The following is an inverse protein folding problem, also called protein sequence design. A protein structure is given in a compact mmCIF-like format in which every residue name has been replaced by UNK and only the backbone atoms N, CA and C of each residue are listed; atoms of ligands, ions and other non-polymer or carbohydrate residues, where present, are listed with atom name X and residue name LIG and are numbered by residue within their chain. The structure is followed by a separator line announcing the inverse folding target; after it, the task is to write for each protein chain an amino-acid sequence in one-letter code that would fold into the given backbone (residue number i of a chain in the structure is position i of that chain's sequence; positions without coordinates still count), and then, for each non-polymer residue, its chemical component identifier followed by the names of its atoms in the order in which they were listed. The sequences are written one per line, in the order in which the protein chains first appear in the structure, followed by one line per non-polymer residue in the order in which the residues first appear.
data_IF_301210081861
#
_entry.id   IF_301210081861
#
_cell.length_a   1.000
_cell.length_b   1.000
_cell.length_c   1.000
_cell.angle_alpha   90.00
_cell.angle_beta   90.00
_cell.angle_gamma   90.00
#
_symmetry.space_group_name_H-M   'P 1'
#
loop_
_entity.id
_entity.type
_entity.pdbx_description
1 polymer ?
#
# COMPACT_ATOMS: atom_id res chain seq x y z
N UNK A 1 67.39 7.46 -32.08
CA UNK A 1 66.01 8.27 -31.69
C UNK A 1 64.70 6.75 -31.50
N UNK A 2 64.95 6.27 -30.39
CA UNK A 2 63.56 6.84 -29.30
C UNK A 2 62.22 6.94 -29.19
N UNK A 3 61.86 5.96 -28.87
CA UNK A 3 60.81 5.32 -27.88
C UNK A 3 59.63 6.77 -28.10
N UNK A 4 58.39 6.59 -28.58
CA UNK A 4 57.28 6.91 -27.69
C UNK A 4 55.69 6.47 -28.30
N UNK A 5 55.75 5.20 -27.98
CA UNK A 5 54.02 4.87 -28.08
C UNK A 5 53.23 5.77 -27.11
N UNK A 6 52.64 7.16 -27.32
CA UNK A 6 51.60 8.09 -26.65
C UNK A 6 50.21 7.07 -26.48
N UNK A 7 50.36 6.06 -25.35
CA UNK A 7 49.04 5.99 -25.29
C UNK A 7 48.21 6.85 -25.23
N UNK A 8 46.70 6.69 -26.20
CA UNK A 8 45.55 7.32 -25.76
C UNK A 8 45.42 7.35 -24.55
N UNK A 9 44.30 7.83 -23.42
CA UNK A 9 44.16 7.78 -22.20
C UNK A 9 43.38 6.53 -22.34
N UNK A 10 43.03 5.72 -21.96
CA UNK A 10 41.60 4.32 -21.51
C UNK A 10 41.40 5.16 -20.65
N UNK A 11 40.15 5.64 -21.45
CA UNK A 11 38.88 5.96 -20.67
C UNK A 11 38.23 4.85 -19.93
N UNK A 12 39.31 4.71 -18.50
CA UNK A 12 39.11 4.02 -17.44
C UNK A 12 37.38 4.35 -17.11
N UNK A 13 36.57 3.72 -17.89
CA UNK A 13 34.76 3.87 -17.01
C UNK A 13 35.04 3.23 -15.93
N UNK A 14 35.77 3.50 -14.92
CA UNK A 14 35.18 3.32 -13.70
C UNK A 14 33.95 3.29 -13.62
N UNK A 15 33.16 2.49 -13.51
CA UNK A 15 31.12 2.43 -13.47
C UNK A 15 31.69 2.46 -12.19
N UNK A 16 31.91 3.40 -10.93
CA UNK A 16 31.73 3.55 -10.04
C UNK A 16 30.31 3.44 -9.63
N UNK A 17 30.15 1.97 -9.35
CA UNK A 17 29.08 1.19 -9.01
C UNK A 17 27.82 2.38 -8.21
N UNK A 18 27.07 2.54 -9.30
CA UNK A 18 25.82 3.30 -8.82
C UNK A 18 25.71 3.22 -7.15
N UNK A 19 25.97 4.94 -7.18
CA UNK A 19 26.02 5.61 -5.93
C UNK A 19 24.62 5.85 -6.16
N UNK A 20 23.91 4.54 -5.79
CA UNK A 20 22.60 4.13 -5.07
C UNK A 20 22.34 5.80 -4.03
N UNK A 21 21.52 6.61 -4.23
CA UNK A 21 21.46 7.63 -3.46
C UNK A 21 20.67 6.91 -2.09
N UNK A 22 21.28 7.05 -1.33
CA UNK A 22 20.59 6.47 0.15
C UNK A 22 19.67 7.25 0.24
N UNK A 23 18.62 7.47 0.30
CA UNK A 23 17.09 8.14 1.01
C UNK A 23 17.53 7.31 2.75
N UNK A 24 17.30 8.34 3.38
CA UNK A 24 17.59 8.23 4.68
C UNK A 24 16.85 7.62 4.88
N UNK A 25 17.63 6.31 5.71
CA UNK A 25 17.27 4.73 6.95
C UNK A 25 15.63 5.84 7.91
N UNK A 26 14.45 6.74 7.19
CA UNK A 26 13.67 6.99 7.90
C UNK A 26 12.08 6.56 7.35
N UNK A 27 11.09 6.05 8.22
CA UNK A 27 9.71 5.73 8.40
C UNK A 27 9.33 6.38 7.31
N UNK A 28 8.77 5.38 5.75
CA UNK A 28 8.35 4.06 5.86
C UNK A 28 9.47 3.10 6.45
N UNK A 29 9.22 1.66 6.53
CA UNK A 29 10.26 0.82 6.47
C UNK A 29 10.88 0.12 5.38
N UNK A 30 11.97 -0.39 5.16
CA UNK A 30 12.58 -0.49 3.63
C UNK A 30 11.88 -1.36 2.88
N UNK A 31 11.02 -2.43 3.61
CA UNK A 31 10.30 -3.15 2.54
C UNK A 31 9.06 -2.06 1.80
N UNK A 32 8.44 -1.40 3.08
CA UNK A 32 6.89 -0.66 2.45
C UNK A 32 7.69 0.25 1.32
N UNK A 33 9.13 0.68 1.47
CA UNK A 33 9.51 1.96 0.70
C UNK A 33 9.85 0.97 -0.45
N UNK A 34 10.49 -0.02 -0.76
CA UNK A 34 10.55 -0.94 -1.50
C UNK A 34 9.67 -0.86 -2.40
N UNK A 35 8.31 -1.65 -2.08
CA UNK A 35 7.57 -1.80 -2.43
C UNK A 35 6.25 -0.41 -2.99
N UNK A 36 6.23 0.21 -2.38
CA UNK A 36 5.49 1.21 -3.31
C UNK A 36 6.45 2.22 -4.24
N UNK A 37 7.85 1.79 -4.35
CA UNK A 37 8.69 1.99 -5.59
C UNK A 37 8.31 1.27 -6.72
N UNK A 38 8.48 -0.16 -5.89
CA UNK A 38 8.52 -0.77 -7.49
C UNK A 38 7.07 -1.27 -7.78
N UNK A 39 6.09 -0.65 -7.86
CA UNK A 39 4.34 -1.10 -7.93
C UNK A 39 4.09 0.38 -7.44
N UNK A 40 4.14 1.32 -8.06
CA UNK A 40 3.48 2.82 -8.25
C UNK A 40 2.08 3.25 -8.71
N UNK A 41 1.98 1.95 -9.02
CA UNK A 41 0.01 1.65 -9.66
C UNK A 41 -0.27 0.81 -9.37
N UNK A 42 -0.11 -0.05 -8.14
CA UNK A 42 -0.69 -0.47 -7.27
C UNK A 42 -1.62 -0.43 -6.44
N UNK A 43 -2.95 0.12 -6.43
CA UNK A 43 -3.58 0.31 -5.55
C UNK A 43 -3.49 -0.28 -4.49
N UNK A 44 -4.04 0.27 -2.64
CA UNK A 44 -3.05 -0.44 -1.76
C UNK A 44 -4.48 -1.44 -1.49
N UNK A 45 -5.61 -1.19 -2.23
CA UNK A 45 -6.22 -2.69 -1.42
C UNK A 45 -5.86 -3.95 -1.91
N UNK A 46 -4.66 -4.14 -3.34
CA UNK A 46 -4.18 -5.31 -3.74
C UNK A 46 -3.41 -5.81 -2.82
N UNK A 47 -2.81 -4.63 -1.72
CA UNK A 47 -1.12 -4.94 -0.80
C UNK A 47 -2.07 -5.54 0.32
N UNK A 48 -3.16 -4.66 0.72
CA UNK A 48 -4.21 -4.72 1.76
C UNK A 48 -4.60 -6.43 1.90
N UNK A 49 -5.05 -6.50 0.19
CA UNK A 49 -5.29 -7.82 0.03
C UNK A 49 -4.06 -9.30 -0.11
N UNK A 50 -3.15 -8.84 -0.22
CA UNK A 50 -1.87 -9.47 -0.22
C UNK A 50 -1.60 -9.94 1.24
N UNK A 51 -1.19 -8.86 2.35
CA UNK A 51 -1.24 -9.14 3.75
C UNK A 51 -2.42 -9.81 4.61
N UNK A 52 -3.15 -9.93 3.86
CA UNK A 52 -4.89 -10.85 4.83
C UNK A 52 -5.15 -12.22 4.10
N UNK A 53 -4.22 -12.98 2.92
CA UNK A 53 -3.65 -14.04 2.69
C UNK A 53 -3.59 -14.72 3.73
N UNK A 54 -1.92 -14.42 4.27
CA UNK A 54 -1.58 -14.96 4.97
C UNK A 54 -2.53 -15.37 6.75
N UNK A 55 -3.48 -14.56 6.87
CA UNK A 55 -4.48 -14.82 7.86
C UNK A 55 -5.68 -15.75 7.40
N UNK A 56 -5.72 -15.41 5.78
CA UNK A 56 -6.77 -16.59 5.49
C UNK A 56 -6.44 -17.79 5.68
N UNK A 57 -4.48 -18.36 5.30
CA UNK A 57 -3.78 -19.76 5.24
C UNK A 57 -4.43 -20.21 6.38
N UNK A 58 -4.15 -20.15 7.50
CA UNK A 58 -4.56 -21.08 8.89
C UNK A 58 -6.34 -21.40 8.43
N UNK A 59 -6.94 -20.28 7.81
CA UNK A 59 -8.59 -20.60 7.29
C UNK A 59 -8.95 -21.71 6.21
N UNK A 60 -8.09 -21.76 5.26
CA UNK A 60 -7.37 -22.52 4.18
C UNK A 60 -7.50 -23.97 4.92
N UNK A 61 -5.89 -24.11 5.45
CA UNK A 61 -5.45 -25.17 5.92
C UNK A 61 -6.58 -26.19 6.95
N UNK A 62 -6.95 -25.35 7.54
CA UNK A 62 -8.36 -25.70 8.35
C UNK A 62 -9.65 -26.18 7.61
N UNK A 63 -10.16 -26.09 6.57
CA UNK A 63 -11.19 -26.15 5.46
C UNK A 63 -10.64 -26.91 4.89
N UNK A 64 -9.62 -27.36 4.05
CA UNK A 64 -8.65 -28.38 3.85
C UNK A 64 -9.13 -29.50 4.52
N UNK A 65 -8.29 -29.27 5.96
CA UNK A 65 -8.14 -30.70 6.94
C UNK A 65 -9.65 -31.20 6.99
N UNK A 66 -10.51 -30.18 7.00
CA UNK A 66 -12.43 -30.67 7.45
C UNK A 66 -12.77 -31.37 6.43
N UNK A 67 -12.69 -30.71 4.61
CA UNK A 67 -13.12 -31.36 3.68
C UNK A 67 -11.99 -32.69 3.37
N UNK A 68 -11.12 -33.07 3.64
CA UNK A 68 -10.97 -34.70 3.05
C UNK A 68 -10.08 -35.11 3.99
N UNK A 69 -10.02 -34.73 5.37
CA UNK A 69 -9.85 -36.03 6.50
C UNK A 69 -10.86 -36.56 7.81
N UNK A 70 -11.55 -37.98 7.08
CA UNK A 70 -12.20 -38.61 8.04
C UNK A 70 -11.51 -38.36 9.38
N UNK A 71 -13.00 -38.55 10.58
CA UNK A 71 -12.55 -38.14 11.91
C UNK A 71 -12.02 -38.76 12.63
N UNK A 72 -12.00 -40.33 11.67
CA UNK A 72 -10.75 -41.13 12.60
C UNK A 72 -9.19 -40.98 12.44
N UNK A 73 -8.75 -40.76 10.96
CA UNK A 73 -7.81 -39.81 10.83
C UNK A 73 -7.15 -38.85 11.09
N UNK A 74 -8.43 -38.09 11.50
CA UNK A 74 -7.95 -36.52 12.39
C UNK A 74 -7.95 -36.52 13.89
N UNK A 75 -8.12 -37.70 14.25
CA UNK A 75 -7.93 -37.90 16.15
C UNK A 75 -6.75 -38.37 16.04
N UNK A 76 -6.20 -39.60 15.53
CA UNK A 76 -5.52 -40.51 14.85
C UNK A 76 -3.87 -38.95 14.92
N UNK A 77 -4.22 -38.22 13.65
CA UNK A 77 -2.91 -37.28 13.36
C UNK A 77 -3.31 -36.26 14.82
N UNK A 78 -3.97 -36.25 15.51
CA UNK A 78 -4.17 -35.11 16.68
C UNK A 78 -3.11 -35.81 17.71
N UNK A 79 -3.20 -36.85 18.11
CA UNK A 79 -2.59 -38.15 19.43
C UNK A 79 -1.45 -38.07 18.92
N UNK A 80 -1.32 -38.41 17.43
CA UNK A 80 0.11 -38.49 17.06
C UNK A 80 1.11 -36.96 17.76
N UNK A 81 0.39 -35.84 17.03
CA UNK A 81 1.18 -34.91 17.30
C UNK A 81 1.03 -34.34 19.07
N UNK A 82 0.15 -34.43 19.87
CA UNK A 82 0.41 -34.74 20.85
C UNK A 82 1.59 -35.51 22.08
N UNK A 83 1.87 -36.75 21.25
CA UNK A 83 2.17 -37.40 21.55
C UNK A 83 4.27 -37.05 21.30
N UNK A 84 4.33 -36.35 20.05
CA UNK A 84 5.50 -35.58 19.97
C UNK A 84 5.84 -34.67 20.58
N UNK A 85 4.70 -34.07 21.59
CA UNK A 85 4.76 -32.70 22.20
C UNK A 85 5.16 -33.09 23.18
N UNK A 86 4.58 -34.14 24.11
CA UNK A 86 4.67 -34.55 25.49
C UNK A 86 5.97 -35.26 25.34
N UNK A 87 6.85 -35.98 24.25
CA UNK A 87 8.16 -37.17 24.21
C UNK A 87 8.96 -35.51 24.10
N UNK A 88 8.68 -34.21 23.57
CA UNK A 88 10.30 -33.53 23.76
C UNK A 88 9.59 -32.93 24.99
N UNK A 89 8.59 -32.91 25.35
CA UNK A 89 8.53 -32.27 26.81
C UNK A 89 9.24 -33.13 27.97
N UNK A 90 9.23 -34.18 27.94
CA UNK A 90 10.09 -35.52 28.47
C UNK A 90 11.85 -35.22 28.29
N UNK A 91 12.27 -34.84 27.09
CA UNK A 91 13.10 -34.82 26.65
C UNK A 91 14.09 -33.24 27.28
N UNK A 92 12.94 -32.29 27.29
CA UNK A 92 13.56 -30.90 28.36
C UNK A 92 13.99 -31.42 29.42
N UNK A 93 12.66 -32.25 30.30
CA UNK A 93 13.20 -32.48 31.89
C UNK A 93 14.82 -33.07 32.01
N UNK A 94 14.39 -33.97 31.02
CA UNK A 94 15.72 -35.01 31.35
C UNK A 94 16.54 -34.42 30.94
N UNK A 95 16.71 -33.05 30.37
CA UNK A 95 18.00 -32.18 30.13
C UNK A 95 18.39 -31.36 31.32
N UNK A 96 17.73 -30.93 32.29
CA UNK A 96 17.78 -29.71 33.33
C UNK A 96 17.98 -30.96 34.69
N UNK A 97 17.67 -32.02 34.68
CA UNK A 97 17.98 -32.74 35.62
C UNK A 97 18.54 -34.12 35.45
N UNK A 98 19.88 -34.46 36.20
CA UNK A 98 19.98 -35.80 36.38
C UNK A 98 19.63 -37.03 36.58
N UNK A 99 18.91 -37.39 35.73
CA UNK A 99 17.79 -38.76 35.46
C UNK A 99 18.30 -39.57 36.29
N UNK A 100 18.02 -40.19 37.86
CA UNK A 100 18.35 -41.42 38.40
C UNK A 100 16.92 -41.28 39.07
N UNK A 101 15.87 -42.49 38.51
CA UNK A 101 15.75 -43.22 39.47
C UNK A 101 14.52 -43.90 38.48
N UNK A 102 14.84 -45.45 38.85
CA UNK A 102 13.53 -46.85 38.41
C UNK A 102 12.94 -46.37 39.70
N UNK A 103 11.86 -46.88 40.02
CA UNK A 103 10.80 -47.18 40.56
C UNK A 103 11.15 -48.27 41.29
N UNK A 104 10.45 -48.51 42.63
CA UNK A 104 10.81 -50.02 43.51
C UNK A 104 10.33 -51.66 43.10
N UNK A 105 10.07 -51.32 42.08
CA UNK A 105 9.51 -52.94 41.43
C UNK A 105 9.93 -52.79 40.05
N UNK A 106 11.24 -52.20 39.31
CA UNK A 106 12.01 -52.54 38.23
C UNK A 106 11.36 -52.41 36.83
N UNK A 107 9.85 -52.23 36.92
CA UNK A 107 9.10 -52.15 35.51
C UNK A 107 9.62 -50.94 34.53
N UNK A 108 9.62 -50.56 33.17
CA UNK A 108 9.77 -49.36 32.70
C UNK A 108 8.05 -49.12 32.56
N UNK A 109 7.75 -48.26 33.06
CA UNK A 109 6.33 -47.34 33.05
C UNK A 109 6.32 -47.43 31.58
N UNK A 110 5.61 -48.47 30.98
CA UNK A 110 4.91 -49.01 29.48
C UNK A 110 4.12 -49.34 30.32
N UNK A 111 2.32 -48.54 30.74
CA UNK A 111 1.15 -49.05 30.75
C UNK A 111 0.38 -47.65 31.02
N UNK A 112 0.11 -47.57 29.25
CA UNK A 112 -0.92 -46.32 28.97
C UNK A 112 -1.84 -47.19 27.95
N UNK A 113 -2.21 -48.32 27.79
CA UNK A 113 -2.69 -48.73 26.98
C UNK A 113 -4.25 -48.79 26.57
N UNK A 114 -4.55 -47.82 27.42
CA UNK A 114 -6.42 -47.58 28.01
C UNK A 114 -6.17 -46.15 27.52
N UNK A 115 -7.08 -45.85 26.08
CA UNK A 115 -6.77 -44.94 25.48
C UNK A 115 -8.42 -44.56 26.06
N UNK A 116 -8.54 -43.14 26.31
CA UNK A 116 -9.96 -42.73 26.93
C UNK A 116 -11.12 -43.45 25.91
N UNK A 117 -11.87 -44.02 26.91
CA UNK A 117 -13.29 -44.40 26.16
C UNK A 117 -14.04 -43.35 25.59
N UNK A 118 -14.49 -43.43 24.07
CA UNK A 118 -15.83 -42.36 23.45
C UNK A 118 -16.94 -42.33 24.14
N UNK A 119 -16.84 -41.61 24.96
CA UNK A 119 -17.65 -40.85 25.73
C UNK A 119 -18.14 -39.33 24.59
N UNK A 120 -19.37 -39.44 24.39
CA UNK A 120 -20.32 -38.56 23.67
C UNK A 120 -20.54 -37.66 22.36
N UNK A 121 -21.24 -37.88 21.58
CA UNK A 121 -21.23 -37.17 20.34
C UNK A 121 -21.19 -35.42 20.40
N UNK A 122 -21.77 -34.79 21.61
CA UNK A 122 -22.07 -33.38 21.70
C UNK A 122 -20.38 -32.50 21.67
N UNK A 123 -19.74 -32.65 21.88
CA UNK A 123 -18.30 -31.97 21.80
C UNK A 123 -17.86 -31.53 20.71
N UNK A 124 -17.94 -32.71 19.56
CA UNK A 124 -17.38 -32.11 18.42
C UNK A 124 -18.41 -31.45 17.14
N UNK A 125 -19.79 -31.77 17.09
CA UNK A 125 -20.53 -31.05 16.71
C UNK A 125 -20.69 -29.65 17.36
N UNK A 126 -20.56 -29.48 18.67
CA UNK A 126 -20.65 -28.25 19.58
C UNK A 126 -19.23 -27.19 18.62
N UNK A 127 -18.35 -27.86 18.50
CA UNK A 127 -16.96 -27.29 18.45
C UNK A 127 -16.94 -26.96 16.85
N UNK A 128 -17.22 -27.56 15.61
CA UNK A 128 -17.89 -27.29 14.21
C UNK A 128 -19.12 -26.60 14.30
N UNK A 129 -20.00 -26.18 14.95
CA UNK A 129 -20.90 -25.27 15.59
C UNK A 129 -20.22 -23.52 15.35
N UNK A 130 -19.11 -24.26 16.40
CA UNK A 130 -18.42 -23.01 17.14
C UNK A 130 -17.39 -21.94 16.37
N UNK A 131 -17.07 -23.40 15.46
CA UNK A 131 -15.72 -22.88 14.23
C UNK A 131 -16.73 -21.81 13.07
N UNK A 132 -17.65 -22.64 12.50
CA UNK A 132 -18.67 -22.18 11.43
C UNK A 132 -18.76 -20.84 11.90
N UNK A 133 -19.79 -21.00 12.99
CA UNK A 133 -19.95 -18.97 13.97
C UNK A 133 -19.06 -18.31 13.90
N UNK A 134 -17.69 -18.71 13.94
CA UNK A 134 -17.09 -17.64 14.34
C UNK A 134 -16.34 -17.49 12.66
N UNK A 135 -16.62 -18.15 11.66
CA UNK A 135 -15.61 -18.20 10.06
C UNK A 135 -17.30 -17.13 9.71
N UNK A 136 -18.39 -17.44 9.99
CA UNK A 136 -19.36 -16.63 9.12
C UNK A 136 -19.20 -15.08 9.94
N UNK A 137 -19.15 -14.97 11.31
CA UNK A 137 -19.03 -13.52 11.94
C UNK A 137 -18.28 -13.13 10.96
N UNK A 138 -16.67 -13.53 11.13
CA UNK A 138 -15.56 -12.50 10.74
C UNK A 138 -15.36 -12.36 8.67
N UNK A 139 -15.90 -13.47 8.57
CA UNK A 139 -15.82 -13.12 6.92
C UNK A 139 -17.39 -12.10 6.41
N UNK A 140 -18.52 -11.62 7.41
CA UNK A 140 -19.34 -10.61 7.25
C UNK A 140 -18.67 -9.60 7.14
N UNK A 141 -17.40 -9.16 8.21
CA UNK A 141 -16.86 -7.76 8.53
C UNK A 141 -15.82 -7.61 7.42
N UNK A 142 -15.04 -8.87 6.93
CA UNK A 142 -13.73 -8.26 5.98
C UNK A 142 -14.56 -8.59 4.55
N UNK A 143 -15.42 -8.79 4.15
CA UNK A 143 -16.42 -8.45 3.07
C UNK A 143 -17.18 -7.13 2.72
N UNK A 144 -17.38 -6.64 4.67
CA UNK A 144 -17.88 -5.17 4.42
C UNK A 144 -16.58 -4.43 4.54
N UNK A 145 -15.49 -4.49 5.24
CA UNK A 145 -14.25 -3.88 5.33
C UNK A 145 -13.68 -3.97 3.88
N UNK A 146 -13.81 -4.60 3.18
CA UNK A 146 -13.20 -4.89 1.52
C UNK A 146 -13.87 -3.66 0.73
N UNK A 147 -15.63 -4.05 1.07
CA UNK A 147 -16.55 -3.09 -0.05
C UNK A 147 -16.21 -1.54 0.34
N UNK A 148 -16.23 -1.36 1.71
CA UNK A 148 -15.85 0.15 2.07
C UNK A 148 -14.77 0.40 1.94
N UNK A 149 -13.72 0.07 1.76
CA UNK A 149 -12.39 0.21 1.80
C UNK A 149 -12.12 1.01 -0.05
N UNK A 150 -12.75 -0.54 -0.78
CA UNK A 150 -12.65 -0.01 -2.55
C UNK A 150 -13.11 1.31 -2.57
N UNK A 151 -14.74 1.61 -1.82
CA UNK A 151 -15.93 3.01 -2.15
C UNK A 151 -14.88 4.30 -1.60
N UNK A 152 -14.47 4.03 -0.69
CA UNK A 152 -13.31 5.08 -0.37
C UNK A 152 -12.05 5.49 -0.97
N UNK A 153 -11.60 3.97 -1.15
CA UNK A 153 -10.18 4.46 -2.62
C UNK A 153 -10.97 5.17 -3.89
N UNK A 154 -11.83 4.75 -4.19
CA UNK A 154 -12.62 4.92 -5.47
C UNK A 154 -13.14 6.29 -5.28
N UNK A 155 -13.79 6.81 -4.49
CA UNK A 155 -14.53 8.25 -4.13
C UNK A 155 -13.66 8.90 -3.60
N UNK A 156 -13.04 9.06 -2.52
CA UNK A 156 -12.66 9.74 -1.57
C UNK A 156 -11.13 10.24 -1.50
N UNK A 157 -10.16 9.39 -1.64
CA UNK A 157 -9.27 9.71 -2.63
C UNK A 157 -8.10 8.78 -2.33
N UNK A 158 -6.66 8.68 -2.76
CA UNK A 158 -5.74 7.81 -2.66
C UNK A 158 -4.32 8.33 -2.39
N UNK A 159 -2.84 8.02 -2.10
CA UNK A 159 -1.90 8.47 -0.97
C UNK A 159 -0.65 8.42 -2.58
N UNK A 160 -0.38 9.69 -3.37
CA UNK A 160 0.02 9.90 -4.37
C UNK A 160 1.88 10.20 -4.06
N UNK A 161 2.87 9.97 -4.71
CA UNK A 161 4.12 9.70 -4.66
C UNK A 161 4.27 10.77 -5.82
N UNK A 162 4.93 11.86 -6.25
CA UNK A 162 5.06 12.81 -7.09
C UNK A 162 6.37 13.03 -7.49
N UNK A 163 6.39 12.82 -8.51
CA UNK A 163 7.95 12.43 -9.52
C UNK A 163 8.15 13.49 -10.15
N UNK A 164 9.24 14.29 -10.61
CA UNK A 164 9.58 15.00 -11.41
C UNK A 164 9.85 16.75 -11.11
N UNK A 165 10.32 17.49 -11.81
CA UNK A 165 10.82 18.92 -11.75
C UNK A 165 9.79 20.07 -11.74
N UNK A 166 8.67 19.48 -11.90
CA UNK A 166 7.57 20.54 -13.07
C UNK A 166 6.89 20.94 -12.07
N UNK A 167 6.48 20.80 -10.69
CA UNK A 167 6.04 22.03 -9.70
C UNK A 167 7.01 22.36 -8.44
N UNK A 168 7.94 22.49 -8.96
CA UNK A 168 9.59 22.86 -7.77
C UNK A 168 9.19 24.11 -7.63
N UNK A 169 9.20 25.16 -6.95
CA UNK A 169 9.22 24.51 -5.33
C UNK A 169 8.38 23.80 -4.64
N UNK A 170 6.96 24.26 -4.61
CA UNK A 170 5.91 23.75 -4.51
C UNK A 170 6.20 22.44 -3.62
N UNK A 171 5.68 21.47 -4.79
CA UNK A 171 5.88 19.87 -4.46
C UNK A 171 7.59 19.29 -5.35
N UNK A 172 8.29 18.91 -4.16
CA UNK A 172 9.73 18.10 -4.38
C UNK A 172 9.41 16.62 -5.39
N UNK A 173 10.39 15.99 -5.82
CA UNK A 173 10.37 14.80 -6.04
C UNK A 173 10.48 14.05 -5.09
N UNK A 174 9.97 12.89 -5.05
CA UNK A 174 9.50 11.73 -3.94
C UNK A 174 8.85 12.74 -2.86
N UNK A 175 7.82 13.33 -2.89
CA UNK A 175 6.66 14.19 -1.76
C UNK A 175 5.62 13.21 -1.71
N UNK A 176 5.41 12.57 -0.70
CA UNK A 176 3.73 11.77 -0.60
C UNK A 176 2.60 12.61 -0.34
N UNK A 177 2.20 13.01 -1.62
CA UNK A 177 0.97 13.84 -1.22
C UNK A 177 -0.59 12.92 -0.70
N UNK A 178 -1.09 13.70 -0.35
CA UNK A 178 -2.60 12.99 -0.37
C UNK A 178 -3.71 13.73 -1.43
N UNK A 179 -3.99 12.50 -1.95
CA UNK A 179 -5.23 13.39 -3.22
C UNK A 179 -6.45 13.30 -3.02
N UNK A 180 -7.07 14.04 -3.11
CA UNK A 180 -8.21 13.58 -3.09
C UNK A 180 -9.41 13.78 -4.31
N UNK A 181 -10.35 12.61 -4.37
CA UNK A 181 -11.08 13.02 -5.59
C UNK A 181 -12.78 13.20 -5.41
N UNK A 182 -13.08 13.95 -4.74
CA UNK A 182 -14.12 14.93 -3.95
C UNK A 182 -14.36 15.85 -4.64
N UNK A 183 -13.58 17.15 -4.69
CA UNK A 183 -13.74 18.22 -5.55
C UNK A 183 -13.89 18.07 -6.41
N UNK A 184 -12.90 17.00 -7.22
CA UNK A 184 -12.77 16.92 -8.93
C UNK A 184 -14.22 16.35 -8.97
N UNK A 185 -14.80 15.43 -8.62
CA UNK A 185 -16.32 14.56 -8.90
C UNK A 185 -17.52 15.96 -8.32
N UNK A 186 -17.44 16.52 -7.90
CA UNK A 186 -18.14 17.80 -7.69
C UNK A 186 -18.32 18.86 -7.97
N UNK A 187 -17.18 19.18 -9.12
CA UNK A 187 -16.91 20.18 -10.17
C UNK A 187 -16.38 21.41 -8.76
N UNK A 188 -16.18 21.34 -7.82
CA UNK A 188 -15.43 22.43 -6.80
C UNK A 188 -13.59 22.90 -7.33
N UNK A 189 -13.31 22.57 -8.41
CA UNK A 189 -12.13 22.93 -8.41
C UNK A 189 -11.91 24.46 -8.73
N UNK A 190 -10.89 25.14 -7.75
CA UNK A 190 -10.47 26.51 -7.84
C UNK A 190 -9.19 26.86 -8.22
N UNK A 191 -9.10 28.14 -8.59
CA UNK A 191 -7.99 28.74 -9.18
C UNK A 191 -6.71 28.28 -8.28
N UNK A 192 -5.67 27.92 -8.77
CA UNK A 192 -4.25 28.00 -7.77
C UNK A 192 -4.14 26.80 -6.83
N UNK A 193 -5.20 25.71 -7.19
CA UNK A 193 -5.03 24.08 -7.06
C UNK A 193 -4.53 23.63 -7.71
N UNK A 194 -3.76 22.14 -6.71
CA UNK A 194 -2.95 21.35 -7.75
C UNK A 194 -3.70 20.34 -7.85
N UNK A 195 -3.45 19.73 -9.03
CA UNK A 195 -4.07 18.90 -9.68
C UNK A 195 -3.63 17.59 -10.26
N UNK A 196 -3.92 16.16 -10.25
CA UNK A 196 -3.44 15.67 -11.09
C UNK A 196 -4.41 15.24 -12.80
N UNK A 197 -3.49 15.62 -13.66
CA UNK A 197 -4.78 15.21 -15.02
C UNK A 197 -4.10 14.23 -15.79
N UNK A 198 -4.95 13.75 -16.39
CA UNK A 198 -4.08 12.53 -17.65
C UNK A 198 -3.63 13.26 -18.75
N UNK A 199 -2.17 12.80 -19.18
CA UNK A 199 -1.74 13.65 -19.97
C UNK A 199 -2.69 13.81 -21.31
N UNK A 200 -2.78 14.79 -22.11
CA UNK A 200 -3.61 14.92 -23.43
C UNK A 200 -2.47 13.88 -24.58
N UNK A 201 -1.24 14.20 -24.94
CA UNK A 201 -0.62 13.73 -25.40
C UNK A 201 -0.46 12.24 -25.16
N UNK A 202 -0.02 11.32 -23.83
CA UNK A 202 0.11 10.41 -23.45
C UNK A 202 -1.01 10.15 -22.18
N UNK A 203 -2.23 9.15 -22.89
CA UNK A 203 -2.94 8.78 -21.63
C UNK A 203 -2.73 7.81 -20.62
N UNK A 204 -1.32 7.22 -20.53
CA UNK A 204 -0.95 6.40 -19.41
C UNK A 204 -0.11 7.46 -18.57
N UNK A 205 0.29 8.45 -18.72
CA UNK A 205 0.92 9.65 -17.59
C UNK A 205 -0.33 10.42 -16.80
N UNK A 206 -0.34 10.31 -16.01
CA UNK A 206 -0.65 11.67 -14.78
C UNK A 206 0.27 12.48 -14.62
N UNK A 207 -0.04 13.81 -14.87
CA UNK A 207 0.66 14.98 -14.90
C UNK A 207 -0.08 15.95 -13.54
N UNK A 208 0.66 16.09 -12.53
CA UNK A 208 0.65 16.66 -12.02
C UNK A 208 1.05 18.42 -12.31
N UNK A 209 0.01 19.23 -12.12
CA UNK A 209 0.17 20.65 -12.50
C UNK A 209 -0.62 21.39 -12.03
N UNK A 210 -1.02 22.85 -11.60
CA UNK A 210 -1.82 23.81 -10.92
C UNK A 210 -2.51 24.38 -11.84
N UNK A 211 -3.67 24.49 -11.48
CA UNK A 211 -4.69 25.49 -11.84
C UNK A 211 -4.15 26.91 -12.07
N UNK A 212 -4.40 27.68 -13.34
CA UNK A 212 -3.02 28.78 -13.30
C UNK A 212 -4.47 30.04 -13.92
N UNK A 213 -4.11 31.02 -13.82
CA UNK A 213 -4.83 32.66 -14.64
C UNK A 213 -4.15 32.39 -15.64
N UNK A 214 -4.74 33.11 -16.68
CA UNK A 214 -4.51 33.03 -18.21
C UNK A 214 -3.47 34.16 -18.15
N UNK A 215 -2.26 32.97 -18.66
CA UNK A 215 -1.04 33.46 -19.12
C UNK A 215 -1.75 33.65 -20.83
N UNK A 216 -1.20 34.49 -21.89
CA UNK A 216 -1.27 35.51 -22.74
C UNK A 216 -0.35 34.14 -23.86
N UNK A 217 -1.64 32.95 -24.16
CA UNK A 217 -0.90 32.07 -24.78
C UNK A 217 -1.79 31.90 -26.25
N UNK A 218 -0.74 32.18 -27.21
CA UNK A 218 -1.30 31.91 -28.72
C UNK A 218 -2.15 30.87 -29.11
N UNK A 219 -2.38 29.71 -27.83
CA UNK A 219 -3.02 28.83 -28.56
C UNK A 219 -4.59 28.94 -27.70
N UNK A 220 -4.86 30.17 -27.39
CA UNK A 220 -6.04 30.74 -26.45
C UNK A 220 -6.84 31.53 -27.98
N UNK A 221 -7.65 31.38 -27.93
CA UNK A 221 -8.78 32.33 -29.05
C UNK A 221 -9.32 33.60 -28.08
N UNK A 222 -8.54 34.80 -28.43
CA UNK A 222 -9.46 35.98 -27.00
C UNK A 222 -8.72 35.46 -25.50
N UNK A 223 -7.69 34.93 -25.21
CA UNK A 223 -7.19 34.88 -24.05
C UNK A 223 -8.29 34.12 -23.13
N UNK A 224 -9.21 33.52 -23.55
CA UNK A 224 -10.37 32.60 -22.75
C UNK A 224 -10.38 31.18 -22.96
N UNK A 225 -10.35 30.90 -21.79
CA UNK A 225 -10.41 29.11 -21.79
C UNK A 225 -11.90 28.58 -22.00
N UNK A 226 -12.04 27.79 -22.77
CA UNK A 226 -13.60 27.17 -22.93
C UNK A 226 -14.04 26.83 -21.96
N UNK A 227 -15.64 26.68 -21.63
CA UNK A 227 -16.37 26.22 -21.53
C UNK A 227 -16.06 24.49 -20.85
N UNK A 228 -15.83 24.47 -19.58
CA UNK A 228 -15.51 22.82 -19.13
C UNK A 228 -13.91 22.52 -19.51
N UNK A 229 -13.07 23.54 -19.75
CA UNK A 229 -11.87 23.40 -19.48
C UNK A 229 -10.82 23.80 -18.50
N UNK A 230 -9.99 23.97 -18.26
CA UNK A 230 -9.41 24.12 -17.39
C UNK A 230 -7.67 24.46 -18.25
N UNK A 231 -7.31 25.53 -17.48
CA UNK A 231 -5.83 25.89 -17.95
C UNK A 231 -4.56 25.31 -16.72
N UNK A 232 -3.89 24.31 -17.25
CA UNK A 232 -2.90 24.08 -16.20
C UNK A 232 -1.47 24.16 -16.24
N UNK A 233 -0.65 24.96 -15.40
CA UNK A 233 0.67 25.42 -15.25
C UNK A 233 1.39 24.76 -14.08
N UNK A 234 2.55 24.31 -14.68
CA UNK A 234 3.67 23.96 -13.62
C UNK A 234 4.41 25.12 -12.99
N UNK A 235 4.52 24.75 -11.41
CA UNK A 235 5.29 25.91 -11.10
C UNK A 235 7.18 26.27 -11.62
N UNK A 236 7.40 25.12 -11.77
CA UNK A 236 8.39 25.27 -12.72
C UNK A 236 8.21 25.40 -14.52
N UNK A 237 8.30 26.86 -14.67
CA UNK A 237 7.93 27.15 -16.03
C UNK A 237 8.88 26.69 -17.01
N UNK A 238 10.35 26.43 -16.90
CA UNK A 238 11.43 26.21 -17.75
C UNK A 238 11.32 24.49 -17.87
N UNK A 239 11.08 24.01 -16.60
CA UNK A 239 10.81 22.29 -16.84
C UNK A 239 9.78 21.75 -16.84
N UNK A 240 8.40 22.35 -17.13
CA UNK A 240 7.08 22.19 -17.14
C UNK A 240 6.27 21.91 -18.54
N UNK A 241 6.44 21.18 -19.07
CA UNK A 241 5.07 20.79 -20.22
C UNK A 241 4.37 20.94 -20.02
N UNK A 242 2.87 21.78 -19.82
CA UNK A 242 2.08 22.44 -19.50
C UNK A 242 1.24 22.54 -20.70
N UNK A 243 0.09 23.29 -20.26
CA UNK A 243 -1.16 24.46 -21.32
C UNK A 243 -0.91 25.19 -21.84
N UNK A 244 0.54 25.90 -22.05
CA UNK A 244 1.13 26.56 -22.69
C UNK A 244 1.34 25.87 -23.89
N UNK A 245 1.88 24.71 -24.09
CA UNK A 245 2.18 24.19 -25.03
C UNK A 245 1.19 23.15 -25.89
N UNK A 246 0.29 22.33 -25.31
CA UNK A 246 -0.67 21.48 -25.39
C UNK A 246 -1.89 22.13 -25.67
N UNK A 247 -2.00 23.36 -24.84
CA UNK A 247 -3.16 24.22 -24.83
C UNK A 247 -4.20 23.95 -23.62
N UNK A 248 -5.69 24.28 -23.52
CA UNK A 248 -6.51 23.87 -22.30
C UNK A 248 -6.63 22.85 -21.83
N UNK A 249 -7.39 21.96 -21.07
CA UNK A 249 -7.87 20.79 -21.13
C UNK A 249 -8.90 20.72 -20.38
N UNK A 250 -9.32 19.47 -21.10
CA UNK A 250 -11.11 19.49 -20.71
C UNK A 250 -10.77 19.12 -19.16
N UNK A 251 -11.62 19.20 -18.38
CA UNK A 251 -12.00 18.90 -16.79
C UNK A 251 -12.10 17.81 -16.66
N UNK A 252 -12.85 17.19 -17.58
CA UNK A 252 -12.79 15.47 -17.50
C UNK A 252 -11.59 14.58 -17.58
N UNK A 253 -10.73 15.50 -18.05
CA UNK A 253 -9.09 14.63 -17.91
C UNK A 253 -8.92 14.59 -16.39
N UNK A 254 -9.21 15.58 -15.35
CA UNK A 254 -8.81 16.05 -14.21
C UNK A 254 -9.36 14.66 -13.55
N UNK A 255 -8.29 14.04 -12.94
CA UNK A 255 -8.60 12.75 -11.99
C UNK A 255 -8.45 13.08 -10.15
N UNK A 256 -7.69 13.86 -10.00
CA UNK A 256 -7.08 14.34 -8.52
C UNK A 256 -6.98 15.72 -8.04
N UNK A 257 -6.70 15.97 -6.87
CA UNK A 257 -6.95 17.27 -6.17
C UNK A 257 -5.60 16.77 -5.18
N UNK A 258 -4.49 17.78 -5.44
CA UNK A 258 -3.40 17.15 -4.25
C UNK A 258 -3.83 18.54 -3.12
N UNK A 259 -3.99 17.93 -1.84
CA UNK A 259 -4.07 18.85 -0.57
C UNK A 259 -3.27 18.70 0.85
N UNK A 260 -3.20 17.65 0.85
CA UNK A 260 -1.91 17.11 1.94
C UNK A 260 -0.74 16.28 2.12
N UNK A 261 0.66 17.15 2.06
CA UNK A 261 1.84 16.63 1.91
C UNK A 261 1.98 16.13 3.15
N UNK A 262 2.34 14.93 3.24
CA UNK A 262 2.03 13.44 4.18
C UNK A 262 3.78 13.24 4.80
N UNK A 263 4.84 13.23 3.35
CA UNK A 263 5.94 13.10 4.02
C UNK A 263 6.64 14.21 2.49
N UNK A 264 7.93 14.62 2.96
CA UNK A 264 8.52 14.43 4.50
C UNK A 264 8.23 15.00 5.50
N UNK A 265 8.83 14.29 6.51
CA UNK A 265 8.07 15.06 7.86
C UNK A 265 8.06 16.74 8.22
N UNK A 266 9.58 16.79 7.56
CA UNK A 266 10.12 18.24 7.98
C UNK A 266 9.07 19.30 7.17
N UNK A 267 8.52 19.06 5.94
CA UNK A 267 7.38 19.58 5.49
C UNK A 267 6.10 19.25 5.25
N UNK A 268 5.72 18.45 6.64
CA UNK A 268 4.06 18.40 6.49
C UNK A 268 3.40 19.97 6.51
N UNK A 269 2.16 19.63 5.70
CA UNK A 269 1.47 20.71 5.55
C UNK A 269 0.46 20.63 4.70
N UNK A 270 -0.75 21.97 4.55
CA UNK A 270 -1.27 21.70 3.22
C UNK A 270 -0.64 21.99 1.69
N UNK A 271 -1.28 21.60 0.72
CA UNK A 271 -0.24 22.19 -0.20
C UNK A 271 -1.55 23.08 -0.68
N UNK A 272 -3.31 22.65 -0.55
CA UNK A 272 -4.35 23.53 -1.17
C UNK A 272 -4.68 24.36 0.49
N UNK A 273 -5.23 25.80 0.44
CA UNK A 273 -5.20 26.82 0.60
C UNK A 273 -7.08 26.63 0.58
N UNK A 274 -7.93 25.50 0.82
CA UNK A 274 -9.23 25.59 0.87
C UNK A 274 -9.45 24.22 0.82
N UNK A 275 -10.85 24.17 1.87
CA UNK A 275 -11.16 22.59 1.89
C UNK A 275 -12.82 22.42 1.16
N UNK A 276 -12.45 21.11 0.21
CA UNK A 276 -13.68 20.82 -0.58
C UNK A 276 -15.02 20.66 -0.39
N UNK A 277 -15.57 21.71 0.69
CA UNK A 277 -17.24 21.90 0.59
C UNK A 277 -16.90 23.55 0.63
N UNK A 278 -15.60 24.12 0.55
CA UNK A 278 -15.84 25.76 0.44
C UNK A 278 -15.85 25.95 -1.32
N UNK A 279 -16.68 26.80 -0.98
CA UNK A 279 -17.03 27.58 -2.70
C UNK A 279 -16.40 28.67 -2.70
N UNK A 280 -16.14 29.28 -4.35
CA UNK A 280 -14.89 30.15 -4.58
C UNK A 280 -15.99 31.46 -4.02
N UNK A 281 -17.07 31.96 -4.07
CA UNK A 281 -17.56 32.94 -4.07
C UNK A 281 -18.31 33.00 -2.50
N UNK A 282 -17.88 32.42 -1.91
CA UNK A 282 -17.64 32.35 0.08
C UNK A 282 -16.38 32.72 0.19
N UNK A 283 -15.05 32.72 -0.35
CA UNK A 283 -13.96 33.13 -0.26
C UNK A 283 -13.45 34.18 -0.69
N UNK A 284 -14.09 34.83 -1.87
CA UNK A 284 -14.64 36.27 -2.37
C UNK A 284 -14.81 37.67 -0.98
N UNK A 285 -15.67 36.87 -0.01
CA UNK A 285 -16.69 37.96 1.10
C UNK A 285 -15.94 37.93 2.09
N UNK A 286 -14.80 36.99 2.61
CA UNK A 286 -14.08 36.65 3.74
C UNK A 286 -12.58 37.50 3.41
N UNK A 287 -12.08 38.06 2.51
CA UNK A 287 -10.59 39.02 2.26
C UNK A 287 -11.23 40.53 1.83
N UNK A 288 -12.13 41.07 2.33
CA UNK A 288 -12.35 42.51 1.93
C UNK A 288 -11.93 43.12 3.70
#
# INVERSE_FOLDING_TARGET
MHLLSSRLPAIVFSRSRATYYQSPRKFPPAFVRRFLIRYPRTPIYIVVGLCVMPMLYPWYVGLKLFFTVSREEYEAKRMETKALVYERAAFDECKGRKCRRRNSHGKPIREYRDGPSIQNNSNFCCFQKRMSSLIWKYSKWSALFYCVAHTISRHIGELVICSGPSMYPTVHDGDLVLAERLSVNAGNLHRGDIVGCLSPQDCNQLLCKREGDFVHSELLPNDRVPKGHVFLQGDNLVASTDSRHFGPVPEGLVQIRLTLRIWPISRWGWVSDHWFWEKEATRRKGGE
#
